data_IF_100438562553
#
_entry.id   IF_100438562553
#
_cell.length_a   1.000
_cell.length_b   1.000
_cell.length_c   1.000
_cell.angle_alpha   90.00
_cell.angle_beta   90.00
_cell.angle_gamma   90.00
#
_symmetry.space_group_name_H-M   'P 1'
#
loop_
_entity.id
_entity.type
_entity.pdbx_description
1 polymer ?
#
# COMPACT_ATOMS: atom_id res chain seq x y z
N UNK A 1 -3.12 -22.38 -49.22
CA UNK A 1 -1.78 -22.40 -48.66
C UNK A 1 -2.11 -21.34 -47.38
N UNK A 2 -2.65 -21.40 -46.67
CA UNK A 2 -2.97 -20.56 -45.85
C UNK A 2 -1.95 -19.93 -44.84
N UNK A 3 -1.68 -19.04 -45.03
CA UNK A 3 -0.54 -18.01 -44.27
C UNK A 3 -1.72 -17.62 -42.66
N UNK A 4 -1.17 -17.91 -41.60
CA UNK A 4 -1.95 -18.08 -39.89
C UNK A 4 -0.99 -16.84 -39.44
N UNK A 5 -1.01 -15.46 -39.51
CA UNK A 5 -0.76 -14.65 -39.20
C UNK A 5 -0.90 -15.06 -37.29
N UNK A 6 -0.23 -15.10 -36.72
CA UNK A 6 0.30 -15.24 -35.37
C UNK A 6 0.01 -13.63 -34.82
N UNK A 7 -0.61 -13.02 -34.03
CA UNK A 7 -2.00 -12.26 -33.22
C UNK A 7 -0.76 -11.69 -32.16
N UNK A 8 -0.17 -10.93 -32.61
CA UNK A 8 1.20 -10.53 -31.72
C UNK A 8 -0.07 -9.77 -30.43
N UNK A 9 -0.31 -10.14 -29.17
CA UNK A 9 -1.20 -9.01 -28.35
C UNK A 9 -0.24 -8.87 -27.24
N UNK A 10 0.49 -7.38 -27.86
CA UNK A 10 1.14 -6.86 -26.78
C UNK A 10 0.35 -5.96 -25.83
N UNK A 11 -0.53 -6.62 -24.95
CA UNK A 11 -1.48 -5.70 -23.73
C UNK A 11 -0.27 -5.69 -22.61
N UNK A 12 -0.45 -4.52 -22.32
CA UNK A 12 0.33 -3.68 -21.30
C UNK A 12 1.05 -4.50 -20.66
N UNK A 13 2.70 -4.61 -20.94
CA UNK A 13 3.91 -5.14 -20.22
C UNK A 13 4.11 -4.91 -18.31
N UNK A 14 2.99 -4.77 -17.81
CA UNK A 14 3.48 -4.70 -16.21
C UNK A 14 4.76 -5.41 -15.54
N UNK A 15 5.76 -4.84 -15.59
CA UNK A 15 6.55 -5.76 -15.17
C UNK A 15 5.84 -6.51 -14.33
N UNK A 16 6.20 -8.03 -14.07
CA UNK A 16 5.51 -8.69 -13.02
C UNK A 16 6.18 -7.85 -11.26
N UNK A 17 4.69 -8.16 -10.68
CA UNK A 17 5.79 -7.73 -9.18
C UNK A 17 6.74 -8.68 -8.68
N UNK A 18 7.72 -8.40 -7.40
CA UNK A 18 8.53 -9.00 -7.07
C UNK A 18 7.87 -9.97 -5.94
N UNK A 19 6.59 -10.18 -5.86
CA UNK A 19 5.86 -11.44 -4.98
C UNK A 19 5.74 -12.04 -6.06
N UNK A 20 5.23 -11.96 -7.37
CA UNK A 20 4.63 -12.76 -8.14
C UNK A 20 6.17 -13.59 -8.76
N UNK A 21 7.06 -13.14 -8.93
CA UNK A 21 8.50 -13.59 -9.50
C UNK A 21 8.87 -14.40 -8.09
N UNK A 22 8.78 -14.22 -6.52
CA UNK A 22 9.08 -15.20 -5.54
C UNK A 22 8.21 -16.49 -5.46
N UNK A 23 6.67 -16.02 -6.35
CA UNK A 23 5.87 -17.53 -6.41
C UNK A 23 6.07 -18.27 -7.61
N UNK A 24 6.56 -17.45 -8.76
CA UNK A 24 7.08 -18.35 -9.33
C UNK A 24 8.17 -19.16 -9.34
N UNK A 25 9.20 -18.40 -8.92
CA UNK A 25 10.33 -19.33 -8.48
C UNK A 25 10.06 -20.57 -7.63
N UNK A 26 8.86 -20.48 -6.36
CA UNK A 26 8.58 -21.49 -5.71
C UNK A 26 8.03 -22.93 -6.70
N UNK A 27 7.45 -22.43 -7.73
CA UNK A 27 6.66 -23.16 -8.47
C UNK A 27 7.31 -23.67 -9.49
N UNK A 28 8.50 -23.47 -9.53
CA UNK A 28 9.84 -23.83 -10.70
C UNK A 28 11.01 -24.50 -9.87
N UNK A 29 10.90 -24.10 -8.65
CA UNK A 29 11.98 -24.47 -7.86
C UNK A 29 11.49 -24.68 -6.35
N UNK A 30 10.86 -25.66 -6.44
CA UNK A 30 9.81 -26.00 -4.90
C UNK A 30 10.74 -26.26 -3.47
N UNK A 31 12.22 -27.20 -3.66
CA UNK A 31 13.21 -27.70 -2.76
C UNK A 31 13.50 -26.26 -2.58
N UNK A 32 13.76 -25.46 -3.33
CA UNK A 32 14.45 -24.49 -2.48
C UNK A 32 13.63 -23.02 -2.29
N UNK A 33 12.92 -23.03 -2.79
CA UNK A 33 11.75 -21.73 -2.66
C UNK A 33 10.44 -22.23 -1.84
N UNK A 34 10.09 -21.43 -0.62
CA UNK A 34 9.12 -21.81 -0.58
C UNK A 34 7.93 -20.31 -0.19
N UNK A 35 6.83 -20.81 -0.83
CA UNK A 35 5.90 -19.19 -0.57
C UNK A 35 5.17 -19.61 0.88
N UNK A 36 4.64 -20.41 1.50
CA UNK A 36 3.88 -21.11 1.93
C UNK A 36 4.86 -22.32 3.04
N UNK A 37 5.62 -21.58 4.10
CA UNK A 37 6.43 -22.81 5.26
C UNK A 37 6.96 -22.38 5.63
N UNK A 38 8.17 -23.14 6.49
CA UNK A 38 9.38 -22.27 6.57
C UNK A 38 10.48 -22.19 5.40
N UNK A 39 11.11 -21.46 5.43
CA UNK A 39 11.80 -21.19 4.50
C UNK A 39 13.09 -21.64 4.35
N UNK A 40 14.32 -22.37 3.75
CA UNK A 40 15.50 -22.94 3.83
C UNK A 40 16.64 -21.92 4.03
N UNK A 41 17.55 -21.59 4.27
CA UNK A 41 18.92 -21.42 3.84
C UNK A 41 19.29 -21.44 2.66
N UNK A 42 19.62 -20.44 1.88
CA UNK A 42 19.68 -20.44 0.08
C UNK A 42 21.44 -20.68 0.14
N UNK A 43 21.76 -21.49 -0.92
CA UNK A 43 23.36 -21.59 -1.45
C UNK A 43 23.88 -20.24 -1.33
N UNK A 44 24.58 -19.97 -1.14
CA UNK A 44 25.71 -18.03 -1.26
C UNK A 44 25.83 -18.77 -2.81
N UNK A 45 25.71 -17.29 -3.28
CA UNK A 45 25.72 -16.76 -5.01
C UNK A 45 24.72 -17.49 -5.75
N UNK A 46 23.40 -18.16 -4.74
CA UNK A 46 22.45 -18.76 -6.26
C UNK A 46 21.95 -18.14 -6.83
N UNK A 47 21.86 -16.65 -7.05
CA UNK A 47 21.98 -15.63 -8.03
C UNK A 47 22.06 -16.67 -9.50
N UNK A 48 23.59 -16.92 -9.51
CA UNK A 48 24.14 -17.41 -10.83
C UNK A 48 23.64 -18.06 -11.63
N UNK A 49 23.42 -19.68 -10.37
CA UNK A 49 22.34 -20.98 -10.97
C UNK A 49 21.15 -20.30 -11.43
N UNK A 50 20.49 -19.71 -10.97
CA UNK A 50 19.20 -18.79 -10.99
C UNK A 50 19.13 -18.30 -12.70
N UNK A 51 20.23 -17.55 -12.80
CA UNK A 51 19.96 -16.88 -13.97
C UNK A 51 20.88 -17.73 -15.40
N UNK A 52 21.33 -18.67 -15.02
CA UNK A 52 21.67 -19.87 -16.03
C UNK A 52 20.36 -20.55 -16.34
N UNK A 53 19.66 -21.06 -15.24
CA UNK A 53 18.61 -21.69 -15.45
C UNK A 53 17.38 -21.19 -16.10
N UNK A 54 17.13 -19.49 -15.66
CA UNK A 54 16.30 -18.93 -16.27
C UNK A 54 16.96 -18.25 -17.20
N UNK A 55 17.96 -18.19 -18.14
CA UNK A 55 18.84 -17.31 -19.35
C UNK A 55 17.49 -17.50 -20.15
N UNK A 56 16.79 -18.67 -20.62
CA UNK A 56 15.87 -18.51 -21.96
C UNK A 56 14.09 -18.04 -21.65
N UNK A 57 14.05 -17.54 -19.88
CA UNK A 57 12.87 -17.28 -19.50
C UNK A 57 12.89 -15.70 -19.41
N UNK A 58 11.71 -15.15 -20.72
CA UNK A 58 11.86 -13.75 -20.74
C UNK A 58 10.39 -13.12 -19.49
N UNK A 59 10.35 -13.90 -19.03
CA UNK A 59 9.16 -13.72 -17.73
C UNK A 59 10.14 -12.77 -16.60
N UNK A 60 11.45 -13.19 -16.72
CA UNK A 60 12.56 -12.74 -15.50
C UNK A 60 13.02 -12.19 -15.86
N UNK A 61 13.77 -11.28 -15.91
CA UNK A 61 14.95 -9.80 -16.04
C UNK A 61 15.90 -10.57 -14.56
N UNK A 62 17.10 -10.47 -15.09
CA UNK A 62 18.47 -10.72 -13.91
C UNK A 62 17.98 -9.53 -12.64
N UNK A 63 17.64 -8.15 -12.74
CA UNK A 63 17.80 -7.10 -12.06
C UNK A 63 16.46 -7.62 -11.00
N UNK A 64 15.20 -7.86 -11.62
CA UNK A 64 13.97 -8.23 -11.03
C UNK A 64 14.34 -9.71 -10.06
N UNK A 65 15.08 -10.27 -10.54
CA UNK A 65 15.79 -11.82 -9.69
C UNK A 65 16.74 -11.36 -8.55
N UNK A 66 17.39 -10.49 -8.40
CA UNK A 66 18.45 -9.67 -7.80
C UNK A 66 17.33 -9.32 -6.30
N UNK A 67 16.01 -8.46 -6.95
CA UNK A 67 15.03 -8.12 -6.40
C UNK A 67 14.29 -8.79 -5.14
N UNK A 68 14.02 -9.57 -6.16
CA UNK A 68 12.93 -10.95 -5.73
C UNK A 68 13.86 -11.51 -4.34
N UNK A 69 15.02 -12.24 -5.16
CA UNK A 69 15.99 -12.93 -3.82
C UNK A 69 16.31 -11.79 -2.87
N UNK A 70 16.46 -10.65 -2.99
CA UNK A 70 17.00 -9.20 -1.59
C UNK A 70 15.62 -9.70 -1.11
N UNK A 71 14.52 -9.56 -1.15
CA UNK A 71 13.05 -9.46 -1.08
C UNK A 71 12.80 -10.43 -0.03
N UNK A 72 12.62 -11.90 -0.65
CA UNK A 72 12.93 -13.39 0.05
C UNK A 72 13.88 -13.64 1.20
N UNK A 73 15.17 -13.14 0.86
CA UNK A 73 15.78 -13.36 2.07
C UNK A 73 15.69 -12.60 3.37
N UNK A 74 15.56 -11.21 2.99
CA UNK A 74 15.12 -10.22 4.48
C UNK A 74 13.83 -10.77 4.72
N UNK A 75 13.14 -11.50 4.26
CA UNK A 75 11.35 -11.77 4.90
C UNK A 75 11.86 -12.45 6.33
N UNK A 76 10.94 -11.85 7.23
CA UNK A 76 10.96 -12.60 8.47
C UNK A 76 10.91 -13.95 8.68
N UNK A 77 10.62 -14.96 7.56
CA UNK A 77 10.50 -16.32 7.66
C UNK A 77 11.72 -17.13 7.05
N UNK A 78 12.25 -16.14 7.02
CA UNK A 78 13.98 -16.31 6.04
C UNK A 78 14.55 -16.25 7.17
N UNK A 79 14.88 -15.22 7.77
CA UNK A 79 15.12 -14.58 8.65
C UNK A 79 15.49 -15.96 10.15
N UNK A 80 14.23 -16.17 10.31
CA UNK A 80 13.80 -16.82 11.64
C UNK A 80 14.54 -18.66 11.45
N UNK A 81 14.87 -18.72 9.93
CA UNK A 81 15.08 -20.38 9.82
C UNK A 81 16.67 -20.11 9.98
N UNK A 82 17.60 -19.09 10.01
CA UNK A 82 18.77 -18.99 9.52
C UNK A 82 19.69 -19.15 10.76
N UNK A 83 19.49 -20.28 11.52
CA UNK A 83 20.43 -20.81 12.55
C UNK A 83 21.82 -20.87 12.03
N UNK A 84 22.63 -21.04 13.35
CA UNK A 84 23.83 -21.84 12.95
C UNK A 84 24.01 -23.67 12.62
N UNK A 85 24.63 -23.86 11.89
CA UNK A 85 24.75 -25.40 11.63
C UNK A 85 23.47 -26.12 10.74
N UNK A 86 23.17 -25.24 10.52
CA UNK A 86 22.03 -25.67 9.26
C UNK A 86 22.20 -25.93 7.87
N UNK A 87 22.13 -26.51 7.05
CA UNK A 87 22.48 -26.68 5.68
C UNK A 87 21.47 -25.45 4.93
N UNK A 88 22.77 -25.53 4.08
CA UNK A 88 22.12 -24.42 2.90
C UNK A 88 21.63 -25.85 1.99
N UNK A 89 20.66 -24.89 1.20
CA UNK A 89 20.12 -25.47 -0.19
C UNK A 89 19.99 -25.16 -2.04
N UNK A 90 20.85 -25.88 -2.29
CA UNK A 90 20.62 -25.54 -3.76
C UNK A 90 19.33 -25.52 -4.64
N UNK A 91 19.81 -25.03 -6.03
CA UNK A 91 18.52 -25.13 -6.91
C UNK A 91 17.73 -26.29 -6.97
N UNK A 92 18.15 -27.04 -6.90
CA UNK A 92 17.64 -29.23 -7.22
C UNK A 92 17.50 -29.66 -5.55
N UNK A 93 18.09 -28.71 -4.29
CA UNK A 93 18.02 -29.63 -3.38
C UNK A 93 19.15 -30.10 -3.02
N UNK A 94 20.09 -29.67 -3.19
CA UNK A 94 21.55 -30.07 -3.10
C UNK A 94 22.14 -29.82 -1.66
N UNK A 95 22.65 -30.08 -0.73
CA UNK A 95 23.67 -29.36 0.24
C UNK A 95 24.81 -28.49 -0.37
N UNK A 96 24.77 -27.63 -0.34
CA UNK A 96 25.62 -26.25 -0.79
C UNK A 96 26.48 -25.57 0.63
N UNK A 97 26.51 -26.08 1.52
CA UNK A 97 27.30 -25.68 2.46
C UNK A 97 26.90 -25.63 3.81
N UNK A 98 27.02 -25.20 4.89
CA UNK A 98 26.42 -24.56 6.29
C UNK A 98 26.02 -23.01 6.75
N UNK A 99 25.63 -22.82 7.23
CA UNK A 99 25.27 -21.54 8.32
C UNK A 99 26.26 -21.38 9.00
N UNK A 100 27.19 -20.59 8.84
CA UNK A 100 28.22 -19.97 10.19
C UNK A 100 27.23 -19.19 11.27
N UNK A 101 27.77 -19.55 12.71
CA UNK A 101 27.56 -18.97 13.49
C UNK A 101 27.65 -17.31 13.21
N UNK A 102 28.70 -16.56 12.96
CA UNK A 102 28.24 -14.98 12.83
C UNK A 102 27.25 -14.57 11.62
N UNK A 103 26.70 -15.90 10.93
CA UNK A 103 25.90 -15.29 9.65
C UNK A 103 24.79 -15.43 10.37
N UNK A 104 24.23 -16.40 11.45
CA UNK A 104 22.86 -17.11 11.86
C UNK A 104 22.89 -15.80 13.16
N UNK A 105 23.87 -15.52 13.96
CA UNK A 105 24.16 -13.84 14.74
C UNK A 105 23.52 -12.85 14.15
N UNK A 106 23.78 -12.54 12.95
CA UNK A 106 23.37 -11.24 12.27
C UNK A 106 21.80 -11.67 12.06
N UNK A 107 21.20 -12.91 11.30
CA UNK A 107 19.96 -12.98 11.11
C UNK A 107 19.32 -12.43 12.25
N UNK A 108 19.40 -13.54 13.82
CA UNK A 108 19.01 -13.17 14.62
C UNK A 108 18.83 -11.53 15.19
N UNK A 109 19.73 -10.76 14.93
CA UNK A 109 19.55 -9.51 15.01
C UNK A 109 19.14 -8.38 13.97
N UNK A 110 19.56 -9.24 12.63
CA UNK A 110 18.15 -8.02 11.58
C UNK A 110 17.21 -8.44 12.12
N UNK A 111 16.38 -9.61 12.07
CA UNK A 111 15.03 -9.75 13.02
C UNK A 111 14.24 -8.89 14.08
N UNK A 112 15.43 -8.76 15.11
CA UNK A 112 14.95 -8.34 16.28
C UNK A 112 14.48 -6.78 15.66
N UNK A 113 15.59 -5.63 15.03
CA UNK A 113 15.84 -4.69 14.88
C UNK A 113 14.54 -4.78 13.61
N UNK A 114 14.16 -4.89 12.59
CA UNK A 114 13.23 -5.31 11.83
C UNK A 114 11.90 -5.57 12.35
N UNK A 115 11.52 -6.18 13.37
CA UNK A 115 10.35 -6.19 14.26
C UNK A 115 9.98 -5.11 15.35
N UNK A 116 11.17 -4.74 15.79
CA UNK A 116 11.32 -3.47 16.64
C UNK A 116 10.69 -2.20 15.37
N UNK A 117 11.37 -2.03 14.46
CA UNK A 117 11.01 -0.77 13.29
C UNK A 117 9.72 -0.95 13.12
N UNK A 118 9.48 -2.40 12.79
CA UNK A 118 7.92 -2.63 12.42
C UNK A 118 6.60 -2.32 13.50
N UNK A 119 7.18 -2.41 14.50
CA UNK A 119 6.37 -1.93 15.92
C UNK A 119 5.79 -0.71 16.06
N UNK A 120 7.28 0.19 15.77
CA UNK A 120 7.21 1.16 15.79
C UNK A 120 6.59 1.95 14.29
N UNK A 121 6.52 1.70 13.13
CA UNK A 121 5.70 2.07 12.10
C UNK A 121 4.39 2.14 12.15
N UNK A 122 3.85 1.21 12.82
CA UNK A 122 2.34 0.51 13.05
C UNK A 122 1.80 1.28 13.95
N UNK A 123 2.61 1.81 15.09
CA UNK A 123 2.29 2.48 16.39
C UNK A 123 2.30 3.80 15.88
N UNK A 124 2.57 4.36 15.21
CA UNK A 124 2.63 6.16 14.39
C UNK A 124 1.29 5.67 13.19
N UNK A 125 1.37 4.29 12.35
CA UNK A 125 0.19 4.01 11.43
C UNK A 125 -1.19 4.55 12.50
N UNK A 126 -1.34 3.83 13.47
CA UNK A 126 -2.38 3.56 14.65
C UNK A 126 -2.86 4.82 15.28
N UNK A 127 -1.74 5.69 15.33
CA UNK A 127 -2.13 7.28 16.10
C UNK A 127 -2.74 8.40 14.50
N UNK A 128 -2.12 8.09 13.50
CA UNK A 128 -2.58 8.72 12.34
C UNK A 128 -4.36 8.24 12.16
N UNK A 129 -4.13 7.21 11.86
CA UNK A 129 -5.49 6.68 11.93
C UNK A 129 -6.53 7.03 12.92
N UNK A 130 -6.01 6.80 14.23
CA UNK A 130 -6.91 7.08 15.14
C UNK A 130 -7.34 8.67 15.48
N UNK A 131 -6.11 9.78 14.82
CA UNK A 131 -6.35 11.32 15.03
C UNK A 131 -7.38 11.27 13.26
N UNK A 132 -7.45 10.60 12.45
CA UNK A 132 -8.43 11.12 11.40
C UNK A 132 -9.86 10.41 11.37
N UNK A 133 -9.79 9.25 12.23
CA UNK A 133 -10.83 8.90 12.50
C UNK A 133 -11.89 9.51 13.61
N UNK A 134 -11.17 10.35 15.07
CA UNK A 134 -12.09 11.32 15.36
C UNK A 134 -12.09 12.38 14.89
N UNK A 135 -11.78 12.69 14.16
CA UNK A 135 -11.60 14.19 12.63
C UNK A 135 -12.81 13.79 12.03
N UNK A 136 -13.02 12.74 11.34
CA UNK A 136 -14.00 12.46 10.81
C UNK A 136 -15.62 12.12 11.33
N UNK A 137 -15.49 11.86 12.81
CA UNK A 137 -16.07 11.65 13.40
C UNK A 137 -16.99 12.90 13.97
N UNK A 138 -16.17 13.81 14.72
CA UNK A 138 -16.61 15.05 14.89
C UNK A 138 -16.92 16.01 13.70
N UNK A 139 -16.34 16.04 12.57
CA UNK A 139 -17.01 16.51 11.32
C UNK A 139 -18.68 15.88 11.15
N UNK A 140 -18.90 15.00 11.40
CA UNK A 140 -19.87 14.00 11.10
C UNK A 140 -21.20 14.69 12.44
N UNK A 141 -20.35 14.68 13.20
CA UNK A 141 -21.76 15.13 14.99
C UNK A 141 -21.98 16.41 14.18
N UNK A 142 -21.08 17.51 14.14
CA UNK A 142 -21.34 18.64 13.92
C UNK A 142 -22.21 18.93 12.09
N UNK A 143 -22.18 18.50 11.33
CA UNK A 143 -23.15 18.20 10.56
C UNK A 143 -24.29 17.55 10.37
N UNK A 144 -24.43 16.77 11.36
CA UNK A 144 -25.95 16.14 11.94
C UNK A 144 -26.24 17.42 13.10
N UNK A 145 -25.81 17.72 13.91
CA UNK A 145 -26.38 18.80 14.25
C UNK A 145 -27.00 19.95 13.71
N UNK A 146 -26.15 20.57 12.30
CA UNK A 146 -26.60 21.63 11.45
C UNK A 146 -27.96 21.06 10.90
N UNK A 147 -27.91 19.85 10.12
CA UNK A 147 -29.31 19.13 9.97
C UNK A 147 -31.06 19.54 10.48
N UNK A 148 -30.00 19.21 11.88
CA UNK A 148 -31.08 19.11 13.02
C UNK A 148 -31.70 20.33 13.06
N UNK A 149 -30.26 21.64 13.46
CA UNK A 149 -31.05 22.68 13.82
C UNK A 149 -31.68 23.23 12.47
N UNK A 150 -31.46 22.98 11.09
CA UNK A 150 -32.24 23.58 9.72
C UNK A 150 -33.62 22.90 9.52
N UNK A 151 -33.74 21.87 10.32
CA UNK A 151 -35.34 20.67 10.22
C UNK A 151 -36.36 21.57 11.61
N UNK A 152 -35.35 22.06 12.59
CA UNK A 152 -36.62 23.11 13.30
C UNK A 152 -36.84 24.25 13.39
N UNK A 153 -36.54 24.94 12.45
CA UNK A 153 -36.47 26.56 11.93
C UNK A 153 -37.63 26.40 10.57
N UNK A 154 -38.31 25.49 10.40
CA UNK A 154 -39.06 25.79 9.33
C UNK A 154 -40.48 26.14 10.17
N UNK A 155 -41.12 27.29 10.13
CA UNK A 155 -42.02 27.89 10.77
C UNK A 155 -43.17 26.90 9.50
N UNK A 156 -44.38 26.39 10.19
CA UNK A 156 -45.19 25.95 9.74
C UNK A 156 -46.33 27.10 9.51
N UNK A 157 -46.16 27.64 8.24
CA UNK A 157 -47.28 28.51 7.61
C UNK A 157 -47.45 28.58 6.27
N UNK A 158 -48.14 27.54 5.53
CA UNK A 158 -48.66 28.07 3.87
C UNK A 158 -49.72 28.90 4.24
N UNK A 159 -49.97 29.77 4.06
CA UNK A 159 -51.09 30.54 3.67
C UNK A 159 -50.94 31.71 2.96
N UNK A 160 -51.17 31.73 1.24
CA UNK A 160 -51.64 32.75 0.19
C UNK A 160 -51.86 34.54 1.31
N UNK A 161 -51.47 34.91 -0.22
CA UNK A 161 -52.36 36.20 -0.66
C UNK A 161 -51.40 37.76 0.29
N UNK A 162 -51.41 38.58 -0.43
CA UNK A 162 -51.93 40.19 -0.66
C UNK A 162 -50.28 41.14 0.11
N UNK A 163 -49.71 42.20 -0.10
CA UNK A 163 -50.22 42.86 -1.06
C UNK A 163 -48.95 44.26 -1.27
N UNK A 164 -49.12 44.72 -2.73
CA UNK A 164 -48.15 45.58 -2.95
C UNK A 164 -47.48 46.36 -1.83
N UNK A 165 -46.25 46.80 -1.59
CA UNK A 165 -45.69 48.09 -1.29
C UNK A 165 -45.17 48.80 -2.24
N UNK A 166 -45.72 50.29 -2.64
CA UNK A 166 -45.74 50.78 -3.41
C UNK A 166 -44.48 51.65 -3.40
N UNK A 167 -43.77 52.43 -4.43
CA UNK A 167 -42.76 53.48 -4.56
C UNK A 167 -42.68 54.51 -3.45
N UNK A 168 -43.55 54.83 -2.73
CA UNK A 168 -43.54 55.98 -1.75
C UNK A 168 -42.99 55.75 -0.78
N UNK A 169 -42.03 54.79 -0.32
CA UNK A 169 -40.75 54.42 0.57
C UNK A 169 -39.72 54.93 0.20
N UNK A 170 -39.09 55.45 -1.14
CA UNK A 170 -38.12 55.50 -1.52
C UNK A 170 -38.15 57.28 -1.36
N UNK A 171 -39.51 57.97 -1.54
CA UNK A 171 -39.13 59.25 -1.85
C UNK A 171 -38.82 60.33 -0.61
N UNK A 172 -39.19 59.35 0.35
CA UNK A 172 -39.35 59.64 1.98
C UNK A 172 -37.72 59.72 2.93
N UNK A 173 -37.39 59.40 2.27
CA UNK A 173 -35.62 59.26 2.19
C UNK A 173 -34.66 60.54 1.76
N UNK A 174 -34.65 61.24 0.79
CA UNK A 174 -34.01 61.86 0.14
C UNK A 174 -34.25 63.69 0.64
N UNK A 175 -35.63 63.20 1.86
CA UNK A 175 -35.64 65.30 2.12
C UNK A 175 -34.63 65.05 3.66
N UNK A 176 -34.20 64.03 4.05
CA UNK A 176 -33.25 64.01 5.36
C UNK A 176 -31.61 64.38 5.31
N UNK A 177 -30.81 64.75 4.47
CA UNK A 177 -29.82 64.25 4.04
C UNK A 177 -29.73 65.84 2.92
N UNK A 178 -29.59 66.93 3.06
CA UNK A 178 -29.89 68.50 2.31
C UNK A 178 -30.24 69.95 2.50
N UNK A 179 -29.42 69.85 4.08
CA UNK A 179 -29.36 71.33 4.00
C UNK A 179 -28.04 71.72 5.57
N UNK A 180 -27.13 72.84 4.94
CA UNK A 180 -26.40 73.27 5.60
C UNK A 180 -25.04 73.36 5.57
N UNK A 181 -24.62 74.05 4.94
CA UNK A 181 -23.07 74.20 4.64
C UNK A 181 -22.49 75.70 3.64
N UNK A 182 -23.05 76.27 3.93
CA UNK A 182 -22.57 77.73 3.97
C UNK A 182 -22.89 79.01 4.98
#
# INVERSE_FOLDING_TARGET
MSEQQVKIQNGNKTNPSVKEVITYLAEKFPLCFSVEGEAKPLKVGLFQDLAEALANDEKVSKTLLRQALRTYTMSWRYLACCKANVQRVGLQGEEAGIVDEAQAEHAAQTLTVAKEAYAARKAEQRKEQRKEFFKKKAQEEKAKKNAANQVKKTPRVAKEASVKATAESLAALTSKFGKGNK
#
